data_IF_691922158059
#
_entry.id   IF_691922158059
#
_cell.length_a   1.000
_cell.length_b   1.000
_cell.length_c   1.000
_cell.angle_alpha   90.00
_cell.angle_beta   90.00
_cell.angle_gamma   90.00
#
_symmetry.space_group_name_H-M   'P 1'
#
loop_
_entity.id
_entity.type
_entity.pdbx_description
1 polymer ?
#
# COMPACT_ATOMS: atom_id res chain seq x y z
N UNK A 1 -15.24 27.42 -9.20
CA UNK A 1 -14.38 26.26 -8.46
C UNK A 1 -15.33 25.93 -8.29
N UNK A 2 -16.70 24.92 -8.42
CA UNK A 2 -17.42 23.65 -7.70
C UNK A 2 -17.52 22.81 -8.81
N UNK A 3 -17.96 23.14 -10.32
CA UNK A 3 -18.49 22.28 -11.43
C UNK A 3 -17.66 20.93 -11.88
N UNK A 4 -16.27 20.91 -11.64
CA UNK A 4 -15.68 19.91 -11.57
C UNK A 4 -15.67 19.04 -10.65
N UNK A 5 -15.44 19.53 -9.99
CA UNK A 5 -15.35 18.71 -8.45
C UNK A 5 -16.78 17.76 -7.71
N UNK A 6 -18.19 18.72 -8.31
CA UNK A 6 -19.18 18.39 -8.16
C UNK A 6 -19.65 17.12 -9.30
N UNK A 7 -18.61 17.30 -10.59
CA UNK A 7 -19.02 16.05 -11.63
C UNK A 7 -18.32 14.91 -11.29
N UNK A 8 -17.16 14.86 -10.38
CA UNK A 8 -16.55 13.66 -10.16
C UNK A 8 -17.24 13.01 -8.87
N UNK A 9 -17.68 13.60 -7.96
CA UNK A 9 -18.36 13.01 -6.88
C UNK A 9 -19.61 11.87 -7.60
N UNK A 10 -20.59 13.20 -8.29
CA UNK A 10 -21.60 12.05 -9.31
C UNK A 10 -21.13 10.86 -9.70
N UNK A 11 -19.76 10.76 -10.50
CA UNK A 11 -18.93 9.79 -11.33
C UNK A 11 -18.79 8.69 -10.07
N UNK A 12 -18.51 8.88 -9.17
CA UNK A 12 -18.07 8.10 -8.29
C UNK A 12 -19.10 7.22 -7.63
N UNK A 13 -20.39 8.03 -7.27
CA UNK A 13 -21.24 7.37 -6.49
C UNK A 13 -22.23 6.70 -7.76
N UNK A 14 -22.27 7.13 -9.40
CA UNK A 14 -22.32 5.77 -10.09
C UNK A 14 -21.54 4.90 -10.36
N UNK A 15 -20.18 4.82 -10.15
CA UNK A 15 -19.26 3.69 -10.29
C UNK A 15 -19.88 2.79 -9.03
N UNK A 16 -19.59 3.26 -7.43
CA UNK A 16 -20.42 2.63 -6.67
C UNK A 16 -21.23 1.69 -6.74
N UNK A 17 -22.13 2.54 -7.27
CA UNK A 17 -23.92 2.36 -6.62
C UNK A 17 -23.83 0.47 -8.20
N UNK A 18 -22.76 1.03 -9.20
CA UNK A 18 -22.45 -0.62 -10.16
C UNK A 18 -22.19 -1.23 -9.46
N UNK A 19 -21.12 -1.27 -8.82
CA UNK A 19 -20.19 -2.18 -8.04
C UNK A 19 -20.87 -3.18 -6.91
N UNK A 20 -21.64 -1.91 -6.65
CA UNK A 20 -23.03 -2.45 -5.45
C UNK A 20 -24.20 -3.48 -5.62
N UNK A 21 -23.68 -3.41 -7.30
CA UNK A 21 -25.18 -4.23 -7.77
C UNK A 21 -24.45 -5.34 -8.37
N UNK A 22 -23.65 -5.78 -7.95
CA UNK A 22 -22.17 -6.65 -8.68
C UNK A 22 -22.17 -6.20 -10.77
N UNK A 23 -22.57 -5.50 -11.19
CA UNK A 23 -22.69 -5.34 -12.20
C UNK A 23 -20.95 -5.62 -12.48
N UNK A 24 -20.70 -5.74 -14.11
CA UNK A 24 -19.47 -5.85 -14.35
C UNK A 24 -19.21 -4.31 -15.01
N UNK A 25 -18.44 -3.84 -14.21
CA UNK A 25 -17.89 -2.61 -14.51
C UNK A 25 -16.02 -2.78 -14.98
N UNK A 26 -15.93 -2.31 -16.44
CA UNK A 26 -14.47 -2.10 -17.22
C UNK A 26 -14.23 -0.93 -16.41
N UNK A 27 -13.07 -0.78 -15.89
CA UNK A 27 -12.63 0.83 -15.25
C UNK A 27 -12.25 1.71 -16.58
N UNK A 28 -11.23 0.80 -17.52
CA UNK A 28 -10.90 1.51 -18.67
C UNK A 28 -11.77 2.03 -19.84
N UNK A 29 -13.00 1.27 -20.26
CA UNK A 29 -14.14 1.90 -20.62
C UNK A 29 -15.33 2.96 -19.67
N UNK A 30 -14.86 2.76 -18.39
CA UNK A 30 -15.46 4.02 -17.48
C UNK A 30 -14.72 5.51 -17.62
N UNK A 31 -13.93 5.30 -17.63
CA UNK A 31 -12.12 6.36 -17.79
C UNK A 31 -12.64 6.95 -19.14
N UNK A 32 -12.78 5.92 -20.13
CA UNK A 32 -12.62 6.63 -21.84
C UNK A 32 -13.65 7.87 -22.05
N UNK A 33 -15.45 7.21 -21.52
CA UNK A 33 -15.96 7.92 -21.51
C UNK A 33 -15.89 9.17 -21.06
N UNK A 34 -15.13 9.52 -19.45
CA UNK A 34 -15.07 11.03 -18.86
C UNK A 34 -13.67 11.60 -18.79
N UNK A 35 -13.00 11.34 -19.54
CA UNK A 35 -11.55 11.68 -19.93
C UNK A 35 -10.99 12.78 -19.18
N UNK A 36 -11.58 13.54 -19.05
CA UNK A 36 -11.75 15.04 -18.49
C UNK A 36 -11.44 14.49 -16.42
N UNK A 37 -12.57 13.79 -15.84
CA UNK A 37 -12.51 13.07 -14.64
C UNK A 37 -11.46 12.14 -14.58
N UNK A 38 -11.00 11.47 -15.69
CA UNK A 38 -10.26 10.47 -15.32
C UNK A 38 -9.39 9.82 -14.42
N UNK A 39 -8.44 11.04 -14.63
CA UNK A 39 -7.16 11.10 -13.64
C UNK A 39 -7.63 10.76 -11.63
N UNK A 40 -8.63 11.44 -11.78
CA UNK A 40 -9.47 12.08 -10.57
C UNK A 40 -9.92 10.48 -10.25
N UNK A 41 -10.94 9.95 -11.26
CA UNK A 41 -11.55 8.27 -10.87
C UNK A 41 -10.75 7.33 -10.98
N UNK A 42 -9.36 7.22 -11.70
CA UNK A 42 -8.41 6.22 -11.62
C UNK A 42 -7.87 6.62 -10.47
N UNK A 43 -7.48 7.53 -9.05
CA UNK A 43 -6.87 7.97 -8.03
C UNK A 43 -8.04 7.29 -7.40
N UNK A 44 -9.45 7.68 -7.02
CA UNK A 44 -10.33 7.42 -6.25
C UNK A 44 -10.22 5.52 -6.76
N UNK A 45 -10.57 4.96 -7.27
CA UNK A 45 -10.38 3.58 -8.00
C UNK A 45 -9.05 3.27 -6.83
N UNK A 46 -8.11 3.42 -7.30
CA UNK A 46 -6.41 2.91 -6.35
C UNK A 46 -6.88 2.81 -5.35
N UNK A 47 -7.34 3.87 -4.64
CA UNK A 47 -7.82 4.59 -3.21
C UNK A 47 -8.58 3.35 -2.63
N UNK A 48 -9.74 3.49 -2.96
CA UNK A 48 -10.80 2.48 -2.64
C UNK A 48 -9.84 1.16 -2.80
N UNK A 49 -9.32 0.81 -3.79
CA UNK A 49 -8.86 -0.92 -3.96
C UNK A 49 -7.74 -0.90 -3.00
N UNK A 50 -6.80 -0.55 -3.00
CA UNK A 50 -6.43 -0.18 -1.99
C UNK A 50 -6.62 -0.45 -0.30
N UNK A 51 -7.32 0.05 0.07
CA UNK A 51 -8.09 0.38 1.71
C UNK A 51 -8.97 -1.07 1.62
N UNK A 52 -9.89 -1.57 0.31
CA UNK A 52 -11.10 -2.12 0.17
C UNK A 52 -10.74 -4.35 -0.42
N UNK A 53 -9.44 -3.91 -0.87
CA UNK A 53 -9.17 -4.56 -1.81
C UNK A 53 -10.22 -4.49 -3.13
N UNK A 54 -10.03 -5.30 -4.49
CA UNK A 54 -10.55 -5.29 -5.61
C UNK A 54 -11.75 -5.14 -5.46
N UNK A 55 -13.03 -4.51 -5.72
CA UNK A 55 -14.08 -5.19 -5.25
C UNK A 55 -14.99 -6.10 -6.21
N UNK A 56 -15.76 -6.77 -6.19
CA UNK A 56 -16.48 -7.74 -6.80
C UNK A 56 -16.81 -6.77 -8.48
N UNK A 57 -16.84 -7.45 -9.62
CA UNK A 57 -17.47 -7.04 -11.07
C UNK A 57 -16.47 -5.45 -11.59
N UNK A 58 -15.18 -5.04 -10.39
CA UNK A 58 -14.53 -4.32 -10.96
C UNK A 58 -13.34 -4.95 -11.88
N UNK A 59 -13.21 -4.73 -13.30
CA UNK A 59 -12.53 -4.93 -14.47
C UNK A 59 -11.90 -4.25 -14.72
N UNK A 60 -10.33 -4.61 -15.46
CA UNK A 60 -9.35 -3.93 -16.23
C UNK A 60 -8.64 -2.97 -14.98
N UNK A 61 -8.92 -3.34 -14.33
CA UNK A 61 -8.04 -2.32 -12.36
C UNK A 61 -6.81 -2.68 -12.69
N UNK A 62 -5.30 -2.15 -12.64
CA UNK A 62 -4.19 -2.67 -12.06
C UNK A 62 -3.95 -3.34 -11.36
N UNK A 63 -3.94 -4.72 -10.72
CA UNK A 63 -3.58 -5.04 -9.39
C UNK A 63 -2.35 -5.31 -9.09
N UNK A 64 -0.98 -4.98 -10.35
CA UNK A 64 0.38 -4.57 -9.94
C UNK A 64 0.06 -3.50 -8.44
N UNK A 65 -1.03 -2.85 -8.38
CA UNK A 65 -1.05 -1.74 -7.15
C UNK A 65 -1.49 -2.41 -6.19
N UNK A 66 -2.25 -3.62 -6.07
CA UNK A 66 -2.16 -4.25 -4.75
C UNK A 66 -2.01 -5.61 -4.25
N UNK A 67 -0.96 -5.80 -5.57
CA UNK A 67 -0.83 -7.54 -6.00
C UNK A 67 0.66 -8.26 -5.63
N UNK A 68 0.98 -9.51 -5.75
CA UNK A 68 1.74 -10.54 -5.47
C UNK A 68 3.51 -9.96 -6.13
N UNK A 69 3.13 -9.46 -7.35
CA UNK A 69 4.14 -8.95 -8.23
C UNK A 69 4.81 -7.66 -7.73
N UNK A 70 4.45 -6.86 -6.61
CA UNK A 70 4.83 -6.05 -5.64
C UNK A 70 5.61 -6.17 -4.49
N UNK A 71 5.37 -7.29 -4.03
CA UNK A 71 6.08 -8.05 -3.02
C UNK A 71 7.21 -8.28 -3.46
N UNK A 72 8.52 -8.37 -2.92
CA UNK A 72 8.91 -9.76 -3.25
C UNK A 72 8.21 -11.14 -2.71
N UNK A 73 7.79 -12.10 -3.57
CA UNK A 73 7.07 -13.28 -3.23
C UNK A 73 7.89 -13.44 -1.62
N UNK A 74 6.61 -13.48 -0.87
CA UNK A 74 6.38 -14.16 0.67
C UNK A 74 7.78 -15.27 0.96
N UNK A 75 7.43 -16.03 0.05
CA UNK A 75 8.87 -17.04 -0.47
C UNK A 75 10.47 -16.35 -0.24
N UNK A 76 10.18 -15.40 -1.21
CA UNK A 76 11.81 -14.98 -1.43
C UNK A 76 12.19 -14.14 -0.04
N UNK A 77 11.56 -13.74 0.89
CA UNK A 77 12.09 -13.12 2.34
C UNK A 77 12.65 -14.60 2.95
N UNK A 78 13.63 -15.04 2.40
CA UNK A 78 14.75 -16.41 3.21
C UNK A 78 14.69 -16.21 4.85
N UNK A 79 14.50 -16.75 5.59
CA UNK A 79 14.75 -16.46 7.06
C UNK A 79 16.15 -17.06 7.10
N UNK A 80 17.21 -16.36 6.67
CA UNK A 80 18.67 -16.24 7.42
C UNK A 80 19.22 -16.37 6.21
N UNK A 81 20.17 -15.33 5.84
CA UNK A 81 21.24 -14.82 5.49
C UNK A 81 21.61 -13.69 6.15
N UNK A 82 22.15 -14.06 6.94
CA UNK A 82 23.53 -13.28 8.31
C UNK A 82 24.78 -12.88 7.56
N UNK A 83 24.70 -11.66 7.08
CA UNK A 83 25.75 -10.88 7.18
C UNK A 83 26.27 -10.06 7.68
N UNK A 84 26.54 -10.26 8.92
CA UNK A 84 26.68 -8.77 10.22
C UNK A 84 26.83 -7.57 9.33
N UNK A 85 25.84 -6.03 9.31
CA UNK A 85 26.70 -4.72 9.45
C UNK A 85 26.56 -3.98 10.58
N UNK A 86 27.49 -3.40 11.32
CA UNK A 86 27.65 -2.66 12.19
C UNK A 86 26.96 -1.82 11.70
N UNK A 87 25.13 -1.79 11.96
CA UNK A 87 24.86 -0.23 11.79
C UNK A 87 24.84 0.55 12.95
N UNK A 88 26.19 1.17 13.15
CA UNK A 88 25.80 2.59 13.91
C UNK A 88 24.78 3.58 13.39
N UNK A 89 23.55 3.64 14.29
CA UNK A 89 23.17 4.70 14.38
C UNK A 89 22.55 5.85 13.24
N UNK A 90 21.79 5.38 11.73
CA UNK A 90 21.40 6.76 11.04
C UNK A 90 20.20 6.41 11.24
N UNK A 91 19.26 7.12 11.32
CA UNK A 91 17.90 7.42 11.25
C UNK A 91 18.22 7.66 9.45
N UNK A 92 16.94 6.81 8.64
CA UNK A 92 16.73 6.81 7.08
C UNK A 92 16.49 8.48 7.13
N UNK A 93 17.43 9.36 6.02
CA UNK A 93 16.80 10.74 6.00
C UNK A 93 15.93 10.68 5.61
N UNK A 94 14.97 11.46 5.82
CA UNK A 94 13.63 11.98 5.70
C UNK A 94 14.08 13.02 4.46
N UNK A 95 13.74 12.26 3.28
CA UNK A 95 13.77 12.43 1.85
C UNK A 95 14.03 11.60 1.16
N UNK A 96 14.73 10.32 1.43
CA UNK A 96 15.08 9.14 0.36
C UNK A 96 13.89 8.47 -0.05
N UNK A 97 13.69 8.09 -1.50
CA UNK A 97 12.86 7.16 -1.91
C UNK A 97 13.41 6.07 -1.79
N UNK A 98 13.05 5.36 -0.31
CA UNK A 98 13.12 4.42 0.43
C UNK A 98 12.84 3.09 -0.20
N UNK A 99 11.82 2.62 -1.15
CA UNK A 99 11.07 1.59 -1.56
C UNK A 99 10.51 1.76 -3.09
N UNK A 100 11.57 2.12 -4.31
CA UNK A 100 11.51 2.23 -5.44
C UNK A 100 9.68 2.82 -5.96
N UNK A 101 8.76 2.39 -5.13
CA UNK A 101 7.17 2.68 -4.91
C UNK A 101 6.78 3.55 -3.81
N UNK A 102 7.66 4.04 -2.74
CA UNK A 102 7.25 4.45 -1.85
C UNK A 102 7.71 5.52 -1.17
N UNK A 103 7.46 7.25 -1.00
CA UNK A 103 8.20 8.20 -0.50
C UNK A 103 7.52 8.50 1.35
N UNK A 104 8.42 8.42 1.85
CA UNK A 104 8.57 8.74 3.29
C UNK A 104 7.98 9.90 3.57
N UNK A 105 7.03 10.07 4.23
CA UNK A 105 6.18 11.85 4.45
C UNK A 105 6.78 11.93 5.97
N UNK A 106 7.98 12.86 6.20
CA UNK A 106 8.47 13.85 6.99
C UNK A 106 8.94 12.81 8.44
N UNK A 107 8.27 13.05 9.52
CA UNK A 107 9.09 12.12 10.87
C UNK A 107 8.55 10.73 10.96
N UNK A 108 9.30 10.15 11.69
CA UNK A 108 8.57 8.63 12.22
C UNK A 108 6.92 8.82 12.85
N UNK A 109 6.06 8.30 12.39
CA UNK A 109 4.50 8.26 13.50
C UNK A 109 4.24 7.50 14.83
N UNK A 110 5.37 7.26 14.97
CA UNK A 110 5.89 6.33 16.28
C UNK A 110 7.05 4.89 15.90
N UNK A 111 7.68 4.42 16.97
CA UNK A 111 8.54 3.71 17.06
C UNK A 111 8.58 2.40 18.26
N UNK A 112 8.79 1.90 18.11
CA UNK A 112 8.37 0.78 19.30
C UNK A 112 9.32 -0.39 19.12
N UNK A 113 9.87 -1.79 20.37
CA UNK A 113 11.07 -2.56 20.21
C UNK A 113 11.29 -3.16 19.06
N UNK A 114 10.45 -3.46 17.93
CA UNK A 114 10.33 -4.31 16.64
C UNK A 114 10.99 -3.26 15.36
N UNK A 115 10.25 -2.09 15.48
CA UNK A 115 10.43 -1.28 14.48
C UNK A 115 9.98 0.33 14.38
N UNK A 116 10.09 0.86 13.64
CA UNK A 116 10.19 2.58 13.18
C UNK A 116 8.75 2.53 12.50
N UNK A 117 7.51 2.72 12.53
CA UNK A 117 6.22 3.97 11.85
C UNK A 117 6.52 4.74 11.47
N UNK A 118 6.89 4.45 10.17
CA UNK A 118 6.17 6.14 9.41
C UNK A 118 5.05 6.08 8.30
N UNK A 119 5.08 7.44 8.13
CA UNK A 119 3.67 7.95 7.12
C UNK A 119 4.61 7.77 5.84
N UNK A 120 3.87 7.38 4.54
CA UNK A 120 4.42 7.21 3.11
C UNK A 120 3.18 6.97 2.21
N UNK A 121 3.54 7.96 1.02
CA UNK A 121 2.90 7.85 0.04
C UNK A 121 3.58 7.03 -1.28
N UNK A 122 2.67 6.38 -1.74
CA UNK A 122 2.79 5.67 -2.93
C UNK A 122 2.96 6.62 -4.11
N UNK A 123 4.23 6.15 -4.93
CA UNK A 123 3.85 6.96 -5.78
C UNK A 123 3.42 6.72 -6.86
N UNK A 124 3.26 7.89 -7.51
CA UNK A 124 1.65 7.85 -8.69
C UNK A 124 0.74 7.91 -8.06
N UNK A 125 0.10 7.80 -6.90
CA UNK A 125 -0.80 8.25 -6.20
C UNK A 125 -1.11 9.33 -4.87
N UNK A 126 -1.85 9.77 -4.72
CA UNK A 126 -2.69 10.45 -3.60
C UNK A 126 -2.48 9.40 -2.19
N UNK A 127 -2.42 8.45 -2.72
CA UNK A 127 -2.94 7.39 -1.15
C UNK A 127 -1.26 7.62 0.28
N UNK A 128 -1.72 7.66 1.61
CA UNK A 128 -1.05 7.99 2.23
C UNK A 128 -1.29 6.27 2.84
N UNK A 129 0.02 6.02 3.37
CA UNK A 129 0.07 4.60 3.94
C UNK A 129 0.77 4.79 5.29
N UNK A 130 0.78 3.86 6.10
CA UNK A 130 1.54 3.48 6.96
C UNK A 130 3.04 2.42 7.22
N UNK A 131 4.11 2.81 6.77
CA UNK A 131 5.14 2.16 6.57
C UNK A 131 5.28 1.45 7.70
N UNK A 132 5.62 0.19 8.25
CA UNK A 132 6.41 -0.45 9.55
C UNK A 132 7.92 -1.01 8.56
N UNK A 133 9.18 -0.49 9.58
CA UNK A 133 10.43 -0.98 9.00
C UNK A 133 10.53 -1.12 10.02
N UNK A 134 11.16 -3.04 9.72
CA UNK A 134 12.18 -3.39 11.54
C UNK A 134 13.65 -2.90 11.48
N UNK A 135 13.66 -2.38 12.36
CA UNK A 135 15.05 -1.83 13.08
C UNK A 135 16.35 -2.81 13.43
N UNK A 136 16.22 -4.13 13.52
CA UNK A 136 17.21 -4.89 13.77
C UNK A 136 17.44 -6.28 13.02
N UNK A 137 18.42 -6.47 12.94
CA UNK A 137 18.15 -7.75 11.92
C UNK A 137 18.55 -9.07 12.93
N UNK A 138 18.38 -9.08 13.84
CA UNK A 138 18.67 -10.78 14.71
C UNK A 138 17.38 -11.21 14.10
N UNK A 139 17.85 -13.03 14.58
CA UNK A 139 17.22 -14.21 13.32
C UNK A 139 15.69 -14.38 14.28
N UNK A 140 15.45 -13.93 15.16
CA UNK A 140 14.45 -13.48 15.90
C UNK A 140 13.71 -12.70 15.48
N UNK A 141 13.69 -11.94 15.52
CA UNK A 141 13.32 -9.62 15.22
C UNK A 141 12.86 -10.54 14.00
N UNK A 142 13.42 -10.81 13.16
CA UNK A 142 13.28 -11.25 11.11
C UNK A 142 12.08 -12.18 11.09
N UNK A 143 11.98 -13.06 12.14
CA UNK A 143 11.28 -14.37 12.30
C UNK A 143 9.57 -13.97 12.65
N UNK A 144 9.90 -12.99 13.54
CA UNK A 144 8.48 -12.61 14.02
C UNK A 144 7.86 -11.31 13.21
N UNK A 145 9.03 -10.32 12.61
CA UNK A 145 7.96 -9.99 11.91
C UNK A 145 7.54 -10.39 10.51
N UNK A 146 8.19 -11.56 9.95
CA UNK A 146 7.65 -12.18 8.62
C UNK A 146 6.25 -12.74 9.44
N UNK A 147 6.46 -13.23 10.50
CA UNK A 147 5.28 -14.06 10.90
C UNK A 147 3.93 -13.26 11.31
N UNK A 148 4.23 -11.83 12.05
CA UNK A 148 3.39 -10.44 11.38
C UNK A 148 2.66 -10.52 10.58
N UNK A 149 3.44 -10.36 9.01
CA UNK A 149 3.18 -9.95 8.14
C UNK A 149 1.99 -11.24 7.24
N UNK A 150 3.20 -12.80 7.50
CA UNK A 150 1.82 -13.64 7.06
C UNK A 150 0.88 -13.46 7.72
N UNK A 151 0.90 -13.09 9.01
CA UNK A 151 -0.72 -13.49 9.66
C UNK A 151 -1.70 -12.42 9.27
N UNK A 152 -1.33 -11.08 9.01
CA UNK A 152 -1.94 -9.84 7.94
C UNK A 152 -2.45 -10.15 6.55
N UNK A 153 -1.56 -10.64 5.74
CA UNK A 153 -1.68 -10.84 4.54
C UNK A 153 -2.79 -11.22 3.84
N UNK A 154 -3.44 -12.32 4.68
CA UNK A 154 -4.73 -13.05 4.19
C UNK A 154 -5.77 -12.64 5.18
N UNK A 155 -5.62 -11.79 6.06
CA UNK A 155 -7.54 -11.13 6.47
C UNK A 155 -7.39 -9.70 5.95
N UNK A 156 -8.83 -10.27 5.59
CA UNK A 156 -9.38 -8.41 5.01
C UNK A 156 -10.45 -8.47 6.07
N UNK A 157 -10.65 -7.85 6.71
CA UNK A 157 -11.98 -7.51 7.67
C UNK A 157 -12.02 -6.08 8.25
N UNK A 158 -13.11 -5.19 8.51
CA UNK A 158 -13.73 -3.97 8.53
C UNK A 158 -12.91 -3.71 10.22
N UNK A 159 -12.52 -4.38 10.84
CA UNK A 159 -11.53 -4.06 12.36
C UNK A 159 -10.43 -4.82 12.37
N UNK A 160 -9.92 -4.88 11.31
CA UNK A 160 -8.50 -5.31 10.59
C UNK A 160 -7.63 -4.90 9.80
N UNK A 161 -6.78 -4.17 10.28
CA UNK A 161 -5.75 -3.17 9.21
C UNK A 161 -5.54 -4.01 8.11
N UNK A 162 -5.24 -3.86 6.91
CA UNK A 162 -5.14 -4.25 5.95
C UNK A 162 -3.66 -4.44 5.86
N UNK A 163 -2.46 -5.95 5.12
CA UNK A 163 -1.37 -4.93 4.57
C UNK A 163 -1.89 -5.44 3.22
N UNK A 164 -0.97 -3.93 2.43
CA UNK A 164 -0.58 -4.08 1.28
C UNK A 164 0.49 -4.61 0.49
N UNK A 165 1.83 -4.24 1.18
CA UNK A 165 3.10 -4.51 0.33
C UNK A 165 3.72 -4.91 1.69
N UNK A 166 4.77 -5.84 1.29
CA UNK A 166 5.99 -5.50 2.18
C UNK A 166 6.71 -5.94 1.16
N UNK A 167 8.42 -5.61 1.77
CA UNK A 167 9.58 -6.29 0.81
C UNK A 167 10.91 -6.11 2.02
N UNK A 168 11.85 -6.07 1.61
CA UNK A 168 13.45 -6.03 1.91
C UNK A 168 13.75 -5.14 1.20
N UNK A 169 14.44 -3.63 1.83
CA UNK A 169 15.14 -2.52 1.09
C UNK A 169 16.36 -2.06 1.82
N UNK A 170 17.35 -2.44 1.20
CA UNK A 170 18.75 -2.34 2.23
C UNK A 170 19.00 -3.16 3.11
N UNK A 171 18.51 -4.11 3.52
CA UNK A 171 18.73 -5.24 3.99
C UNK A 171 17.58 -4.86 5.63
N UNK A 172 16.85 -4.27 5.30
CA UNK A 172 15.30 -4.02 6.41
C UNK A 172 14.28 -4.36 5.70
N UNK A 173 13.37 -5.16 6.60
CA UNK A 173 12.38 -5.59 6.49
C UNK A 173 11.41 -4.74 6.60
N UNK A 174 10.40 -4.18 5.54
CA UNK A 174 9.13 -3.54 5.69
C UNK A 174 7.95 -4.08 5.10
N UNK A 175 6.55 -3.53 6.19
CA UNK A 175 5.42 -3.53 4.92
C UNK A 175 4.34 -2.22 5.40
N UNK A 176 3.49 -2.16 4.38
CA UNK A 176 2.29 -1.13 4.41
C UNK A 176 1.14 -1.96 4.78
N UNK A 177 0.54 -0.73 5.78
CA UNK A 177 -0.64 -1.26 5.68
C UNK A 177 -1.85 0.17 5.70
N UNK A 178 -2.60 0.32 5.65
CA UNK A 178 -3.94 1.03 6.19
C UNK A 178 -3.35 2.29 6.95
N UNK A 179 -3.20 3.81 6.48
CA UNK A 179 -2.97 4.96 7.42
C UNK A 179 -4.22 5.26 8.33
N UNK A 180 -4.09 4.91 9.63
CA UNK A 180 -5.50 5.53 10.64
C UNK A 180 -5.30 6.86 11.15
#
# INVERSE_FOLDING_TARGET
MSDQADRVDELIAELLLRLERDDDVSLADFLARHPQEARELQQFVDDLCLVTGRPEGLQDWDETLIGPEGVAEFSDLQPGSGAGIELSGGAVSAGGRLFDRYELLGAPLGSGGMGVVYRARLLGTSVQVALKQLRRTDAEERRLFLAEIEAAAGLRHPNIVPVYHAGETDGALWYTMALI
#
